data_IF_717668017603
#
_entry.id   IF_717668017603
#
_cell.length_a   1.000
_cell.length_b   1.000
_cell.length_c   1.000
_cell.angle_alpha   90.00
_cell.angle_beta   90.00
_cell.angle_gamma   90.00
#
_symmetry.space_group_name_H-M   'P 1'
#
loop_
_entity.id
_entity.type
_entity.pdbx_description
1 polymer ?
#
# COMPACT_ATOMS: atom_id res chain seq x y z
N UNK A 1 4.47 1.86 25.76
CA UNK A 1 3.97 1.87 25.10
C UNK A 1 3.58 1.99 25.22
N UNK A 2 3.71 1.87 25.10
CA UNK A 2 3.30 1.73 24.15
C UNK A 2 2.67 2.22 24.00
N UNK A 3 2.71 1.59 24.02
CA UNK A 3 2.30 2.49 23.31
C UNK A 3 1.86 2.77 22.44
N UNK A 4 2.40 3.03 22.70
CA UNK A 4 1.66 3.56 21.66
C UNK A 4 1.66 3.00 20.96
N UNK A 5 1.97 2.59 20.52
CA UNK A 5 1.89 2.39 19.79
C UNK A 5 1.16 2.31 19.80
N UNK A 6 0.98 2.43 19.73
CA UNK A 6 0.15 1.78 19.36
C UNK A 6 -0.32 2.22 19.28
N UNK A 7 0.06 2.48 19.05
CA UNK A 7 -0.67 2.83 18.40
C UNK A 7 -0.92 2.89 17.38
N UNK A 8 -0.84 2.41 16.96
CA UNK A 8 -1.69 2.32 15.90
C UNK A 8 -2.80 2.48 15.91
N UNK A 9 -3.50 2.70 16.88
CA UNK A 9 -4.23 3.29 16.89
C UNK A 9 -4.11 4.90 17.00
N UNK A 10 -2.75 5.07 16.61
CA UNK A 10 -2.97 6.24 17.03
C UNK A 10 -4.33 7.02 15.93
N UNK A 11 -4.96 7.72 16.41
CA UNK A 11 -5.88 8.48 15.46
C UNK A 11 -5.25 8.82 14.27
N UNK A 12 -5.70 8.64 13.45
CA UNK A 12 -5.55 8.80 12.14
C UNK A 12 -6.18 10.70 11.65
N UNK A 13 -5.42 11.27 11.50
CA UNK A 13 -6.06 12.91 10.94
C UNK A 13 -7.24 13.12 10.32
N UNK A 14 -8.15 13.37 10.27
CA UNK A 14 -9.19 13.48 9.14
C UNK A 14 -8.43 13.87 8.18
N UNK A 15 -7.20 15.06 7.70
CA UNK A 15 -7.01 15.23 6.53
C UNK A 15 -5.20 14.24 6.19
N UNK A 16 -5.75 13.43 6.51
CA UNK A 16 -4.70 11.97 6.01
C UNK A 16 -5.10 11.70 4.47
N UNK A 17 -6.49 11.78 4.34
CA UNK A 17 -6.95 11.78 3.02
C UNK A 17 -6.70 12.84 2.00
N UNK A 18 -6.63 13.96 2.58
CA UNK A 18 -6.14 15.11 1.55
C UNK A 18 -4.92 15.21 1.27
N UNK A 19 -3.93 14.76 2.14
CA UNK A 19 -2.49 15.03 1.64
C UNK A 19 -2.02 13.99 0.57
N UNK A 20 -1.55 14.60 -0.26
CA UNK A 20 -0.72 13.78 -1.45
C UNK A 20 0.17 12.62 -1.04
N UNK A 21 -0.13 11.51 -1.74
CA UNK A 21 1.02 10.40 -1.77
C UNK A 21 2.36 11.04 -1.70
N UNK A 22 3.62 10.84 -1.36
CA UNK A 22 5.09 11.05 -1.61
C UNK A 22 5.38 10.05 -2.08
N UNK A 23 5.31 9.18 -2.94
CA UNK A 23 5.86 8.05 -4.01
C UNK A 23 4.98 7.06 -4.51
N UNK A 24 4.90 6.29 -5.30
CA UNK A 24 4.12 5.11 -5.72
C UNK A 24 4.42 4.47 -6.67
N UNK A 25 4.05 3.12 -6.81
CA UNK A 25 4.38 2.22 -7.07
C UNK A 25 3.38 1.19 -8.02
N UNK A 26 3.61 1.09 -9.35
CA UNK A 26 2.94 0.66 -10.46
C UNK A 26 3.33 -0.78 -10.44
N UNK A 27 2.03 -1.54 -9.83
CA UNK A 27 1.53 -3.07 -10.53
C UNK A 27 1.13 -3.21 -11.33
N UNK A 28 0.28 -2.42 -12.02
CA UNK A 28 -0.82 -2.68 -12.93
C UNK A 28 -0.04 -2.83 -14.47
N UNK A 29 1.12 -2.34 -14.66
CA UNK A 29 1.81 -2.33 -15.87
C UNK A 29 3.30 -3.13 -16.02
N UNK A 30 3.09 -4.41 -15.23
CA UNK A 30 4.26 -4.90 -15.11
C UNK A 30 4.21 -6.93 -15.57
N UNK A 31 2.58 -6.89 -16.46
CA UNK A 31 2.05 -8.09 -17.08
C UNK A 31 2.15 -9.24 -16.00
N UNK A 32 1.86 -9.98 -16.00
CA UNK A 32 1.54 -11.31 -15.13
C UNK A 32 2.31 -11.52 -13.95
N UNK A 33 2.16 -11.47 -12.70
CA UNK A 33 2.71 -11.65 -11.57
C UNK A 33 2.38 -12.43 -11.00
N UNK A 34 3.18 -13.58 -10.09
CA UNK A 34 2.77 -14.49 -9.51
C UNK A 34 2.60 -13.57 -7.76
N UNK A 35 2.10 -14.37 -7.27
CA UNK A 35 2.46 -13.82 -5.54
C UNK A 35 3.40 -13.60 -5.10
N UNK A 36 4.54 -14.26 -5.04
CA UNK A 36 5.74 -14.06 -5.04
C UNK A 36 6.70 -12.72 -5.68
N UNK A 37 6.56 -12.85 -7.08
CA UNK A 37 6.22 -11.43 -7.46
C UNK A 37 6.41 -10.22 -6.77
N UNK A 38 4.82 -10.20 -6.63
CA UNK A 38 4.06 -8.99 -6.06
C UNK A 38 4.84 -9.12 -4.39
N UNK A 39 5.34 -10.08 -3.56
CA UNK A 39 5.69 -9.81 -2.35
C UNK A 39 7.03 -9.20 -2.24
N UNK A 40 8.12 -10.01 -3.39
CA UNK A 40 8.96 -8.97 -3.45
C UNK A 40 9.56 -7.37 -3.43
N UNK A 41 8.42 -7.45 -5.22
CA UNK A 41 8.22 -5.71 -5.33
C UNK A 41 7.60 -4.53 -4.07
N UNK A 42 6.97 -5.13 -3.76
CA UNK A 42 6.18 -4.54 -2.64
C UNK A 42 7.01 -4.45 -1.45
N UNK A 43 7.66 -5.53 -1.25
CA UNK A 43 8.97 -5.15 -0.14
C UNK A 43 10.30 -4.37 -0.67
N UNK A 44 10.62 -4.38 -1.88
CA UNK A 44 11.66 -3.64 -2.46
C UNK A 44 10.95 -2.09 -2.08
N UNK A 45 9.98 -1.83 -2.85
CA UNK A 45 9.61 -0.87 -2.40
C UNK A 45 8.97 -0.30 -1.19
N UNK A 46 8.68 -0.66 -0.30
CA UNK A 46 8.30 -0.44 1.07
C UNK A 46 9.85 0.03 1.86
N UNK A 47 11.00 -0.87 1.34
CA UNK A 47 12.35 -1.00 1.90
C UNK A 47 12.89 0.55 1.91
N UNK A 48 12.62 0.73 0.06
CA UNK A 48 13.19 2.37 0.22
C UNK A 48 12.25 3.50 0.40
N UNK A 49 10.75 3.19 0.90
CA UNK A 49 10.07 4.18 1.66
C UNK A 49 10.77 4.33 2.69
N UNK A 50 10.86 3.51 3.64
CA UNK A 50 11.67 3.76 5.03
C UNK A 50 12.73 3.66 4.63
N UNK A 51 13.91 3.59 3.89
CA UNK A 51 14.94 4.51 3.80
C UNK A 51 15.00 5.70 3.61
N UNK A 52 13.81 6.58 2.70
CA UNK A 52 13.69 7.87 2.64
C UNK A 52 12.00 8.53 3.73
N UNK A 53 12.30 7.77 4.94
CA UNK A 53 11.62 8.74 5.60
C UNK A 53 9.61 8.75 5.27
N UNK A 54 9.42 7.99 3.98
CA UNK A 54 8.18 8.01 3.52
C UNK A 54 7.09 7.78 4.09
N UNK A 55 5.56 8.40 4.69
CA UNK A 55 4.66 7.57 5.44
C UNK A 55 3.68 8.07 4.95
N UNK A 56 3.26 8.21 3.39
CA UNK A 56 2.46 7.77 2.83
C UNK A 56 2.54 7.80 1.27
N UNK A 57 1.97 6.72 0.91
CA UNK A 57 2.76 6.64 -0.83
C UNK A 57 0.89 5.55 -1.37
N UNK A 58 1.34 5.41 -2.60
CA UNK A 58 0.31 4.96 -3.82
C UNK A 58 1.16 3.55 -4.26
N UNK A 59 0.01 2.89 -4.27
CA UNK A 59 0.22 1.33 -5.08
C UNK A 59 -0.57 1.67 -5.90
N UNK A 60 -0.51 1.64 -7.44
CA UNK A 60 -1.10 1.03 -8.70
C UNK A 60 -1.69 0.07 -8.84
N UNK A 61 -2.91 -0.29 -8.65
CA UNK A 61 -3.00 -2.14 -8.62
C UNK A 61 -3.93 -2.21 -9.53
N UNK A 62 -4.45 -1.29 -10.53
CA UNK A 62 -5.64 -1.15 -11.48
C UNK A 62 -6.86 -1.86 -10.61
N UNK A 63 -7.98 -2.12 -11.23
CA UNK A 63 -9.34 -2.58 -10.49
C UNK A 63 -9.44 -4.02 -10.58
N UNK A 64 -8.34 -4.46 -10.95
CA UNK A 64 -8.51 -6.17 -11.07
C UNK A 64 -9.79 -7.22 -10.71
N UNK A 65 -10.46 -7.00 -11.18
CA UNK A 65 -11.40 -8.20 -10.88
C UNK A 65 -11.48 -8.67 -11.36
N UNK A 66 -10.71 -9.75 -12.23
CA UNK A 66 -10.56 -10.95 -12.69
C UNK A 66 -8.83 -11.16 -12.94
N UNK A 67 -8.59 -12.64 -12.74
CA UNK A 67 -7.23 -12.93 -12.70
C UNK A 67 -7.20 -13.36 -14.25
N UNK A 68 -5.59 -12.97 -14.71
CA UNK A 68 -5.75 -13.17 -15.84
C UNK A 68 -4.41 -14.43 -16.14
N UNK A 69 -4.87 -15.37 -17.26
CA UNK A 69 -3.58 -16.12 -17.26
C UNK A 69 -3.15 -17.16 -15.86
N UNK A 70 -4.56 -17.33 -14.73
CA UNK A 70 -4.44 -18.09 -13.62
C UNK A 70 -3.55 -17.46 -12.82
N UNK A 71 -3.42 -15.96 -13.07
CA UNK A 71 -2.65 -14.90 -11.88
C UNK A 71 -3.36 -14.27 -10.81
N UNK A 72 -3.08 -14.61 -9.93
CA UNK A 72 -3.79 -13.57 -8.52
C UNK A 72 -4.05 -12.17 -8.98
N UNK A 73 -5.42 -11.66 -8.50
CA UNK A 73 -5.73 -10.39 -8.62
C UNK A 73 -4.76 -9.65 -7.81
N UNK A 74 -4.39 -8.76 -8.66
CA UNK A 74 -3.27 -8.11 -7.89
C UNK A 74 -3.54 -7.16 -6.41
N UNK A 75 -4.89 -6.13 -6.62
CA UNK A 75 -5.11 -5.38 -5.70
C UNK A 75 -5.19 -5.93 -4.18
N UNK A 76 -6.36 -7.17 -4.07
CA UNK A 76 -7.03 -7.89 -3.13
C UNK A 76 -5.73 -8.59 -2.16
N UNK A 77 -4.68 -8.77 -3.17
CA UNK A 77 -3.73 -9.63 -2.64
C UNK A 77 -2.75 -8.68 -1.68
N UNK A 78 -2.55 -7.56 -2.70
CA UNK A 78 -1.68 -6.36 -2.21
C UNK A 78 -2.19 -6.00 -0.70
N UNK A 79 -3.58 -5.69 -0.78
CA UNK A 79 -3.78 -5.16 0.40
C UNK A 79 -4.09 -5.91 1.52
N UNK A 80 -4.08 -7.00 1.43
CA UNK A 80 -3.96 -8.39 2.45
C UNK A 80 -2.48 -8.28 3.03
N UNK A 81 -1.65 -8.07 2.10
CA UNK A 81 -0.39 -8.27 1.94
C UNK A 81 0.44 -7.32 3.08
N UNK A 82 -0.31 -5.87 2.46
CA UNK A 82 0.35 -4.81 3.11
C UNK A 82 -0.18 -5.01 4.80
N UNK A 83 -1.59 -5.46 4.70
CA UNK A 83 -2.06 -5.47 6.48
C UNK A 83 -1.38 -6.23 7.30
N UNK A 84 -0.80 -7.14 6.90
CA UNK A 84 -0.21 -8.15 7.94
C UNK A 84 1.29 -7.81 8.18
N UNK A 85 1.66 -6.25 7.39
CA UNK A 85 2.51 -5.84 8.07
C UNK A 85 2.94 -4.91 9.43
N UNK A 86 3.42 -5.34 10.35
CA UNK A 86 2.92 -3.98 11.66
C UNK A 86 3.02 -2.80 11.58
N UNK A 87 3.99 -2.56 10.39
CA UNK A 87 4.36 -0.71 10.34
C UNK A 87 3.34 -0.05 9.61
N UNK A 88 2.53 -0.95 8.95
CA UNK A 88 1.08 -0.72 7.76
C UNK A 88 0.14 -0.44 9.26
N UNK A 89 -0.21 1.52 9.05
CA UNK A 89 -1.35 1.56 9.64
C UNK A 89 -2.85 1.40 9.35
N UNK A 90 -2.50 2.00 7.61
CA UNK A 90 -3.90 1.93 7.34
C UNK A 90 -3.71 1.73 5.62
N UNK A 91 -4.92 1.07 4.92
CA UNK A 91 -4.55 1.02 3.84
C UNK A 91 -6.17 1.08 3.10
N UNK A 92 -6.13 1.93 2.14
CA UNK A 92 -7.33 2.20 1.75
C UNK A 92 -7.18 2.73 0.11
N UNK A 93 -8.76 2.91 -0.35
CA UNK A 93 -8.49 3.26 -1.99
C UNK A 93 -7.99 4.24 -2.35
N UNK A 94 -7.28 4.86 -3.05
CA UNK A 94 -6.92 6.37 -3.32
C UNK A 94 -8.28 6.87 -4.00
N UNK A 95 -8.43 8.19 -3.59
CA UNK A 95 -9.22 9.52 -3.83
C UNK A 95 -9.47 9.07 -5.55
N UNK A 96 -10.35 9.89 -5.77
CA UNK A 96 -10.70 9.62 -7.27
C UNK A 96 -10.30 10.45 -8.24
N UNK A 97 -9.23 11.33 -7.39
CA UNK A 97 -8.64 12.38 -8.57
C UNK A 97 -7.07 11.74 -8.54
N UNK A 98 -7.07 10.26 -7.65
CA UNK A 98 -5.26 9.65 -7.51
C UNK A 98 -5.34 8.56 -8.19
N UNK A 99 -6.70 7.83 -8.67
CA UNK A 99 -6.91 6.82 -9.43
C UNK A 99 -8.21 5.82 -8.81
N UNK A 100 -8.50 6.44 -7.77
CA UNK A 100 -9.87 5.98 -7.44
C UNK A 100 -9.62 4.20 -7.00
N UNK A 101 -10.55 3.42 -7.61
CA UNK A 101 -11.36 2.03 -7.11
C UNK A 101 -9.57 1.21 -8.04
N UNK A 102 -8.85 1.69 -8.41
CA UNK A 102 -7.39 0.94 -9.11
C UNK A 102 -6.47 1.37 -8.15
N UNK A 103 -6.18 1.99 -6.98
CA UNK A 103 -5.36 1.99 -6.27
C UNK A 103 -5.44 2.15 -4.67
N UNK A 104 -4.32 1.90 -4.09
CA UNK A 104 -4.52 2.04 -2.29
C UNK A 104 -3.50 2.88 -2.03
N UNK A 105 -4.04 3.40 -1.36
CA UNK A 105 -3.37 4.77 -1.23
C UNK A 105 -2.82 3.69 0.59
N UNK A 106 -1.70 3.82 1.32
CA UNK A 106 -0.65 3.06 2.06
C UNK A 106 -0.18 4.08 3.52
N UNK A 107 -0.60 4.17 4.76
CA UNK A 107 0.53 4.93 5.93
C UNK A 107 1.00 4.15 6.51
N UNK A 108 2.27 4.01 6.65
CA UNK A 108 3.06 3.78 7.08
C UNK A 108 3.68 4.36 8.64
N UNK A 109 3.93 3.93 9.53
CA UNK A 109 4.34 4.21 10.91
C UNK A 109 5.61 3.10 11.36
N UNK A 110 7.17 3.43 10.41
CA UNK A 110 7.93 2.27 10.69
C UNK A 110 8.91 3.20 11.85
N UNK A 111 9.37 1.63 12.66
CA UNK A 111 9.32 1.61 13.76
C UNK A 111 11.13 2.95 13.89
N UNK A 112 11.14 3.39 14.93
CA UNK A 112 12.48 3.89 14.65
C UNK A 112 13.75 2.76 14.59
#
# INVERSE_FOLDING_TARGET
>A
MANKRFQKKKKTNKYDNLSKPQAEFDFHDRGALTKHDMQRLADEFIEECRDRGLTKVLFITGKGLHSKHGMPVIKPFIKKYLLSKSFVVRVYEGRFDRGGSGTLEVIFDFPA
#
